data_IF_500597270398
#
_entry.id   IF_500597270398
#
_cell.length_a   1.000
_cell.length_b   1.000
_cell.length_c   1.000
_cell.angle_alpha   90.00
_cell.angle_beta   90.00
_cell.angle_gamma   90.00
#
_symmetry.space_group_name_H-M   'P 1'
#
loop_
_entity.id
_entity.type
_entity.pdbx_description
1 polymer ?
#
# COMPACT_ATOMS: atom_id res chain seq x y z
N UNK A 1 32.65 -21.45 -0.01
CA UNK A 1 31.08 -21.29 0.14
C UNK A 1 31.14 -20.59 1.81
N UNK A 2 30.28 -19.70 1.49
CA UNK A 2 29.96 -18.62 3.13
C UNK A 2 28.75 -18.81 2.70
N UNK A 3 28.04 -18.83 3.77
CA UNK A 3 26.66 -18.78 4.09
C UNK A 3 25.83 -17.64 4.56
N UNK A 4 25.25 -16.79 3.91
CA UNK A 4 24.58 -15.73 3.83
C UNK A 4 23.26 -15.34 5.17
N UNK A 5 24.03 -14.99 5.98
CA UNK A 5 23.22 -14.94 7.24
C UNK A 5 22.11 -14.32 7.39
N UNK A 6 20.83 -14.84 7.41
CA UNK A 6 19.40 -14.67 6.82
C UNK A 6 19.12 -13.73 7.91
N UNK A 7 18.64 -12.67 8.35
CA UNK A 7 18.25 -11.54 9.86
C UNK A 7 16.60 -11.74 9.31
N UNK A 8 16.42 -12.68 10.06
CA UNK A 8 14.98 -12.74 10.38
C UNK A 8 14.43 -11.85 11.34
N UNK A 9 13.54 -11.05 11.09
CA UNK A 9 13.01 -10.18 12.13
C UNK A 9 11.10 -10.77 12.09
N UNK A 10 11.37 -11.29 13.52
CA UNK A 10 10.48 -11.77 13.84
C UNK A 10 9.43 -11.15 14.16
N UNK A 11 8.41 -10.68 13.51
CA UNK A 11 6.95 -10.25 14.28
C UNK A 11 6.44 -11.19 14.89
N UNK A 12 5.63 -11.18 16.03
CA UNK A 12 4.46 -11.64 17.12
C UNK A 12 3.65 -12.42 16.32
N UNK A 13 3.18 -12.75 15.36
CA UNK A 13 2.34 -13.06 14.29
C UNK A 13 2.99 -14.22 13.44
N UNK A 14 3.19 -15.22 13.84
CA UNK A 14 3.28 -16.60 13.21
C UNK A 14 3.15 -17.18 11.56
N UNK A 15 3.07 -15.93 10.98
CA UNK A 15 2.38 -16.03 9.44
C UNK A 15 4.22 -15.90 8.89
N UNK A 16 4.83 -16.72 8.28
CA UNK A 16 6.01 -16.68 7.45
C UNK A 16 5.57 -15.41 6.33
N UNK A 17 5.59 -14.33 6.55
CA UNK A 17 5.78 -13.50 5.32
C UNK A 17 7.15 -14.06 4.47
N UNK A 18 6.75 -14.34 3.37
CA UNK A 18 7.51 -14.81 2.44
C UNK A 18 7.86 -13.60 1.76
N UNK A 19 9.16 -13.01 1.83
CA UNK A 19 9.80 -11.76 1.04
C UNK A 19 9.99 -12.35 -0.60
N UNK A 20 9.31 -12.03 -1.26
CA UNK A 20 9.92 -12.86 -2.93
C UNK A 20 11.51 -11.60 -2.61
N UNK A 21 12.00 -12.95 -3.39
CA UNK A 21 13.21 -12.77 -3.22
C UNK A 21 14.21 -11.38 -4.38
N UNK A 22 12.76 -10.87 -5.16
CA UNK A 22 12.88 -9.90 -6.11
C UNK A 22 13.22 -8.34 -5.86
N UNK A 23 12.93 -8.28 -4.24
CA UNK A 23 12.50 -6.85 -3.63
C UNK A 23 13.57 -6.59 -3.25
N UNK A 24 14.87 -6.89 -2.68
CA UNK A 24 16.10 -5.88 -2.35
C UNK A 24 17.15 -6.00 -2.48
N UNK A 25 17.20 -5.17 -3.78
CA UNK A 25 18.40 -4.48 -3.98
C UNK A 25 17.66 -3.08 -5.55
N UNK A 26 17.70 -1.89 -4.93
CA UNK A 26 17.46 -0.72 -5.87
C UNK A 26 15.62 -0.39 -5.43
N UNK A 27 15.10 0.64 -4.83
CA UNK A 27 14.17 1.42 -4.47
C UNK A 27 14.54 2.58 -5.88
N UNK A 28 14.34 2.10 -6.82
CA UNK A 28 14.65 2.71 -7.99
C UNK A 28 13.42 4.03 -7.67
N UNK A 29 13.57 5.33 -8.05
CA UNK A 29 12.72 6.02 -7.75
C UNK A 29 11.91 5.81 -8.45
N UNK A 30 10.13 6.16 -8.04
CA UNK A 30 9.15 6.06 -8.72
C UNK A 30 9.52 7.35 -10.03
N UNK A 31 9.51 6.53 -11.31
CA UNK A 31 9.78 7.06 -12.55
C UNK A 31 8.88 8.26 -13.33
N UNK A 32 7.63 7.81 -12.67
CA UNK A 32 6.57 8.80 -12.56
C UNK A 32 6.39 9.90 -11.50
N UNK A 33 6.39 11.01 -12.19
CA UNK A 33 6.04 12.18 -10.79
C UNK A 33 4.75 12.42 -10.75
N UNK A 34 4.36 12.50 -9.12
CA UNK A 34 3.09 12.63 -9.02
C UNK A 34 2.28 14.40 -9.61
N UNK A 35 1.35 13.89 -10.04
CA UNK A 35 0.47 14.88 -10.93
C UNK A 35 1.01 15.26 -12.31
N UNK A 36 2.29 14.20 -12.80
CA UNK A 36 2.29 14.35 -14.58
C UNK A 36 1.34 13.85 -14.88
N UNK A 37 1.17 13.94 -16.71
CA UNK A 37 0.72 13.92 -17.22
C UNK A 37 0.57 12.29 -17.36
N UNK A 38 1.82 11.60 -17.20
CA UNK A 38 1.74 10.14 -17.21
C UNK A 38 1.51 9.41 -16.46
N UNK A 39 1.34 9.70 -15.15
CA UNK A 39 0.41 9.68 -14.04
C UNK A 39 -1.10 9.47 -14.10
N UNK A 40 -1.58 10.74 -14.97
CA UNK A 40 -2.56 10.23 -15.00
C UNK A 40 -3.25 9.38 -16.34
N UNK A 41 -2.32 9.26 -17.16
CA UNK A 41 -2.56 8.54 -18.24
C UNK A 41 -2.76 7.14 -17.53
N UNK A 42 -1.53 6.49 -16.73
CA UNK A 42 -1.72 5.77 -16.28
C UNK A 42 -3.31 5.13 -15.15
N UNK A 43 -3.44 6.12 -14.83
CA UNK A 43 -5.13 6.15 -14.11
C UNK A 43 -5.88 6.15 -14.79
N UNK A 44 -5.90 6.55 -15.89
CA UNK A 44 -7.02 6.35 -17.19
C UNK A 44 -6.84 5.16 -17.55
N UNK A 45 -5.63 3.89 -17.14
CA UNK A 45 -5.68 2.75 -17.83
C UNK A 45 -6.38 1.92 -16.96
N UNK A 46 -5.69 1.91 -15.53
CA UNK A 46 -6.21 1.18 -14.50
C UNK A 46 -7.65 1.59 -14.42
N UNK A 47 -8.64 2.61 -14.46
CA UNK A 47 -10.02 2.74 -14.76
C UNK A 47 -10.25 2.08 -15.94
N UNK A 48 -10.04 2.13 -17.01
CA UNK A 48 -10.49 0.75 -18.05
C UNK A 48 -10.81 -0.06 -17.65
N UNK A 49 -9.61 -0.95 -16.86
CA UNK A 49 -9.58 -2.40 -16.45
C UNK A 49 -10.08 -2.50 -14.81
N UNK A 50 -10.99 -1.68 -14.88
CA UNK A 50 -11.94 -1.62 -13.52
C UNK A 50 -13.11 -1.48 -13.88
N UNK A 51 -14.90 -2.29 -13.41
CA UNK A 51 -15.69 -2.09 -13.58
C UNK A 51 -16.17 -0.89 -13.01
N UNK A 52 -17.02 0.08 -13.97
CA UNK A 52 -17.87 1.75 -13.03
C UNK A 52 -18.24 1.58 -11.54
N UNK A 53 -19.31 0.00 -11.28
CA UNK A 53 -19.13 0.31 -10.08
C UNK A 53 -18.10 0.41 -9.19
N UNK A 54 -16.66 0.03 -9.28
CA UNK A 54 -15.28 -0.48 -8.63
C UNK A 54 -15.16 0.91 -8.69
N UNK A 55 -15.06 1.38 -9.53
CA UNK A 55 -14.68 3.38 -9.83
C UNK A 55 -15.43 4.01 -9.00
N UNK A 56 -16.75 3.89 -8.42
CA UNK A 56 -17.41 4.88 -8.18
C UNK A 56 -17.02 4.85 -6.54
N UNK A 57 -17.10 3.42 -5.39
CA UNK A 57 -16.72 2.67 -4.83
C UNK A 57 -15.90 3.19 -4.20
N UNK A 58 -14.39 3.58 -4.64
CA UNK A 58 -13.14 3.64 -4.49
C UNK A 58 -12.76 5.23 -4.75
N UNK A 59 -12.28 5.86 -3.41
CA UNK A 59 -11.88 7.55 -3.97
C UNK A 59 -10.61 7.52 -4.96
N UNK A 60 -10.84 8.59 -5.67
CA UNK A 60 -9.90 8.86 -6.39
C UNK A 60 -8.17 8.95 -5.64
N UNK A 61 -8.16 9.35 -4.51
CA UNK A 61 -6.82 9.20 -3.41
C UNK A 61 -6.38 7.89 -3.59
N UNK A 62 -7.40 6.70 -3.13
CA UNK A 62 -6.94 5.40 -2.85
C UNK A 62 -6.73 4.65 -4.01
N UNK A 63 -7.62 5.51 -5.58
CA UNK A 63 -6.98 4.71 -6.86
C UNK A 63 -5.61 5.02 -7.28
N UNK A 64 -5.32 6.45 -6.92
CA UNK A 64 -3.67 6.99 -6.84
C UNK A 64 -2.63 5.80 -6.28
N UNK A 65 -2.90 5.67 -4.81
CA UNK A 65 -2.58 4.82 -3.94
C UNK A 65 -1.96 3.88 -4.48
N UNK A 66 -3.44 2.85 -4.83
CA UNK A 66 -3.08 1.31 -5.27
C UNK A 66 -2.46 1.47 -6.59
N UNK A 67 -2.31 2.66 -7.57
CA UNK A 67 -1.09 2.64 -8.58
C UNK A 67 0.20 3.11 -7.75
N UNK A 68 0.29 4.00 -7.50
CA UNK A 68 1.49 4.59 -6.81
C UNK A 68 2.30 3.01 -6.54
N UNK A 69 1.54 2.40 -4.99
CA UNK A 69 1.95 1.15 -4.60
C UNK A 69 2.22 0.05 -5.33
N UNK A 70 2.01 0.35 -6.66
CA UNK A 70 1.65 -1.27 -7.59
C UNK A 70 3.43 -0.25 -8.35
N UNK A 71 4.04 0.45 -8.23
CA UNK A 71 5.09 1.13 -9.16
C UNK A 71 4.43 1.90 -10.22
N UNK A 72 3.03 2.25 -10.78
CA UNK A 72 2.42 2.52 -11.53
C UNK A 72 1.89 1.31 -12.80
N UNK A 73 2.28 0.08 -12.51
CA UNK A 73 1.52 -0.84 -13.20
C UNK A 73 -0.13 -0.92 -13.00
N UNK A 74 -0.71 -0.28 -14.53
CA UNK A 74 -2.10 -0.57 -14.13
C UNK A 74 -2.41 -1.20 -13.72
N UNK A 75 -2.02 -2.91 -14.09
CA UNK A 75 -3.17 -4.05 -14.24
C UNK A 75 -3.10 -4.82 -12.65
N UNK A 76 -1.61 -4.70 -12.31
CA UNK A 76 -2.16 -4.91 -10.82
C UNK A 76 -2.14 -4.08 -9.65
N UNK A 77 -2.19 -3.03 -10.13
CA UNK A 77 -3.33 -1.76 -9.59
C UNK A 77 -4.65 -2.13 -9.45
N UNK A 78 -5.17 -2.19 -10.85
CA UNK A 78 -6.52 -2.94 -11.29
C UNK A 78 -6.77 -4.26 -10.14
N UNK A 79 -6.34 -4.94 -9.95
CA UNK A 79 -5.93 -5.59 -9.39
C UNK A 79 -6.22 -6.43 -7.96
N UNK A 80 -6.20 -4.87 -7.13
CA UNK A 80 -5.90 -4.79 -5.94
C UNK A 80 -7.13 -3.94 -5.11
N UNK A 81 -8.24 -3.13 -6.09
CA UNK A 81 -9.21 -2.57 -5.78
C UNK A 81 -9.94 -3.15 -5.00
N UNK A 82 -10.38 -4.11 -5.65
CA UNK A 82 -11.27 -5.57 -5.16
C UNK A 82 -11.07 -5.80 -3.49
N UNK A 83 -9.72 -6.15 -3.80
CA UNK A 83 -9.24 -6.67 -2.02
C UNK A 83 -8.98 -5.39 -0.87
N UNK A 84 -8.76 -4.19 -1.66
CA UNK A 84 -8.89 -2.65 -0.41
C UNK A 84 -10.09 -2.96 -0.24
N UNK A 85 -11.16 -2.91 -0.92
CA UNK A 85 -13.00 -2.72 -0.67
C UNK A 85 -13.20 -3.69 0.32
N UNK A 86 -13.03 -4.72 0.04
CA UNK A 86 -13.10 -6.09 0.98
C UNK A 86 -12.80 -6.26 2.38
N UNK A 87 -11.41 -5.82 2.54
CA UNK A 87 -10.65 -5.25 3.99
C UNK A 87 -11.26 -4.34 4.35
N UNK A 88 -11.36 -3.15 3.94
CA UNK A 88 -12.46 -1.78 4.47
C UNK A 88 -13.78 -2.40 4.97
N UNK A 89 -14.15 -3.18 4.68
CA UNK A 89 -15.70 -3.50 5.16
C UNK A 89 -15.38 -4.71 6.03
N UNK A 90 -14.51 -5.88 6.01
CA UNK A 90 -14.58 -6.48 7.24
C UNK A 90 -13.42 -6.06 8.47
N UNK A 91 -12.87 -5.06 8.08
CA UNK A 91 -12.58 -4.79 9.16
C UNK A 91 -13.25 -3.42 9.68
N UNK A 92 -14.24 -3.14 9.07
CA UNK A 92 -15.32 -1.54 9.50
C UNK A 92 -14.76 0.15 9.40
N UNK A 93 -13.32 -0.11 8.72
CA UNK A 93 -12.88 1.08 8.60
C UNK A 93 -13.63 1.97 8.26
N UNK A 94 -13.69 3.08 8.41
CA UNK A 94 -14.72 4.01 8.57
C UNK A 94 -15.55 4.16 9.16
N UNK A 95 -15.52 3.56 10.10
CA UNK A 95 -17.06 3.51 11.41
C UNK A 95 -16.71 4.02 12.69
N UNK A 96 -15.48 4.73 12.46
CA UNK A 96 -14.42 5.20 13.58
C UNK A 96 -14.58 4.82 14.72
N UNK A 97 -13.21 4.31 14.66
CA UNK A 97 -12.84 4.01 16.26
C UNK A 97 -11.96 4.79 17.33
N UNK A 98 -13.08 4.44 18.34
CA UNK A 98 -12.32 5.42 19.66
C UNK A 98 -11.58 4.73 20.25
N UNK A 99 -10.97 3.60 19.87
CA UNK A 99 -9.64 2.92 21.14
C UNK A 99 -8.48 3.51 20.14
N UNK A 100 -8.55 3.62 19.18
CA UNK A 100 -7.12 4.18 18.02
C UNK A 100 -6.83 5.26 18.52
N UNK A 101 -7.96 6.53 18.90
CA UNK A 101 -7.65 7.70 19.68
C UNK A 101 -6.96 7.45 21.25
N UNK A 102 -7.51 6.50 21.53
CA UNK A 102 -6.44 5.95 23.13
C UNK A 102 -5.35 5.45 22.78
N UNK A 103 -5.13 4.92 21.99
CA UNK A 103 -3.93 3.66 21.81
C UNK A 103 -3.10 5.17 21.76
N UNK A 104 -3.28 6.22 21.36
CA UNK A 104 -2.21 7.31 20.34
C UNK A 104 -1.96 7.55 21.75
N UNK A 105 -2.92 8.11 22.22
CA UNK A 105 -2.61 8.88 23.60
C UNK A 105 -2.35 8.29 24.40
N UNK A 106 -2.28 6.94 25.19
CA UNK A 106 -1.59 6.05 25.78
C UNK A 106 -0.37 5.50 25.68
N UNK A 107 0.09 6.25 24.58
CA UNK A 107 1.61 5.64 24.00
C UNK A 107 2.13 4.25 23.35
N UNK A 108 1.02 3.38 23.30
CA UNK A 108 0.63 1.89 23.12
C UNK A 108 0.51 1.94 21.22
N UNK A 109 0.50 3.11 20.31
CA UNK A 109 0.58 3.35 19.30
C UNK A 109 1.63 5.31 19.28
N UNK A 110 2.38 4.76 19.00
CA UNK A 110 3.42 6.29 18.54
C UNK A 110 3.72 6.20 16.86
N UNK A 111 3.73 7.36 16.53
CA UNK A 111 3.81 7.84 15.08
C UNK A 111 5.45 8.24 15.28
N UNK A 112 6.33 7.50 14.88
CA UNK A 112 7.63 7.70 14.97
C UNK A 112 8.12 8.94 13.78
N UNK A 113 8.49 10.14 13.53
CA UNK A 113 8.62 11.50 12.80
C UNK A 113 9.78 10.73 11.58
N UNK A 114 9.62 11.13 10.60
CA UNK A 114 10.72 10.91 9.42
C UNK A 114 11.65 10.13 9.58
N UNK A 115 11.30 8.57 9.24
CA UNK A 115 13.26 8.34 9.31
C UNK A 115 13.77 8.91 8.18
N UNK A 116 15.02 8.37 7.89
CA UNK A 116 16.09 8.84 7.03
C UNK A 116 15.63 8.54 5.35
N UNK A 117 14.80 8.08 5.45
CA UNK A 117 14.28 7.27 3.82
C UNK A 117 13.01 7.83 3.75
N UNK A 118 12.45 9.10 4.20
CA UNK A 118 11.64 10.25 4.21
C UNK A 118 10.31 9.36 4.50
N UNK A 119 9.93 8.36 5.47
CA UNK A 119 8.75 8.10 6.05
C UNK A 119 8.81 8.45 7.52
#
# INVERSE_FOLDING_TARGET
>A
TAALARSTLKGNLGADIAFDEDGVMGQEAPKVEAGSEEEAALLREMQALISDDLRSTVDAVEQLMCLRGRKYDAARAAELLPRLVQLKQELKIGEGSTQLTEDIATGKVMLLGKASTGR
#
